data_IF_632551526821
#
_entry.id   IF_632551526821
#
_cell.length_a   1.000
_cell.length_b   1.000
_cell.length_c   1.000
_cell.angle_alpha   90.00
_cell.angle_beta   90.00
_cell.angle_gamma   90.00
#
_symmetry.space_group_name_H-M   'P 1'
#
loop_
_entity.id
_entity.type
_entity.pdbx_description
1 polymer ?
#
# COMPACT_ATOMS: atom_id res chain seq x y z
N UNK A 1 31.45 -5.42 12.74
CA UNK A 1 31.51 -5.44 13.96
C UNK A 1 30.10 -4.15 14.19
N UNK A 2 29.38 -4.90 13.51
CA UNK A 2 27.74 -5.47 13.54
C UNK A 2 27.03 -5.21 14.75
N UNK A 3 26.47 -4.52 14.36
CA UNK A 3 24.95 -3.84 15.58
C UNK A 3 23.95 -4.21 14.61
N UNK A 4 23.78 -6.00 14.41
CA UNK A 4 22.60 -6.37 13.70
C UNK A 4 22.02 -7.48 14.98
N UNK A 5 21.03 -6.53 15.99
CA UNK A 5 20.69 -7.48 17.16
C UNK A 5 19.63 -6.58 17.72
N UNK A 6 18.52 -5.77 16.99
CA UNK A 6 17.60 -5.51 18.01
C UNK A 6 16.56 -4.95 16.72
N UNK A 7 16.08 -5.46 15.67
CA UNK A 7 14.77 -5.26 14.85
C UNK A 7 14.27 -6.77 14.69
N UNK A 8 13.83 -6.82 16.49
CA UNK A 8 12.09 -7.86 16.57
C UNK A 8 11.46 -8.00 15.44
N UNK A 9 11.12 -8.43 14.73
CA UNK A 9 10.75 -9.09 13.61
C UNK A 9 9.14 -8.49 13.32
N UNK A 10 9.31 -7.46 14.02
CA UNK A 10 8.13 -6.10 13.72
C UNK A 10 9.01 -4.94 13.10
N UNK A 11 8.84 -4.93 11.53
CA UNK A 11 9.30 -4.01 11.16
C UNK A 11 8.73 -2.85 10.79
N UNK A 12 7.64 -2.63 11.69
CA UNK A 12 6.77 -1.21 12.03
C UNK A 12 7.50 -0.14 12.08
N UNK A 13 8.61 -0.31 12.73
CA UNK A 13 9.75 1.10 13.42
C UNK A 13 11.43 0.86 12.58
N UNK A 14 11.52 -0.33 12.05
CA UNK A 14 12.87 -0.20 11.92
C UNK A 14 13.09 -0.07 10.84
N UNK A 15 13.98 1.43 9.71
CA UNK A 15 14.31 1.45 9.15
C UNK A 15 15.21 0.50 7.56
N UNK A 16 15.29 -1.01 8.23
CA UNK A 16 15.40 -2.09 7.32
C UNK A 16 14.68 -2.44 6.23
N UNK A 17 15.30 -2.65 5.15
CA UNK A 17 14.69 -3.14 3.95
C UNK A 17 14.64 -4.67 4.70
N UNK A 18 13.07 -4.80 5.16
CA UNK A 18 13.17 -5.99 5.20
C UNK A 18 12.00 -6.86 4.45
N UNK A 19 12.26 -8.14 3.83
CA UNK A 19 10.89 -8.65 3.01
C UNK A 19 10.17 -8.75 2.95
N UNK A 20 9.35 -8.67 4.01
CA UNK A 20 7.92 -8.41 4.19
C UNK A 20 7.40 -7.32 3.79
N UNK A 21 8.54 -5.78 3.29
CA UNK A 21 7.97 -4.52 2.49
C UNK A 21 8.20 -5.01 1.09
N UNK A 22 8.77 -6.14 0.53
CA UNK A 22 9.05 -6.25 -0.79
C UNK A 22 7.96 -7.25 -1.59
N UNK A 23 7.19 -8.54 -0.96
CA UNK A 23 6.31 -9.02 -1.26
C UNK A 23 5.26 -7.79 -1.85
N UNK A 24 5.08 -8.46 -3.25
CA UNK A 24 3.62 -7.90 -3.88
C UNK A 24 2.32 -8.42 -3.30
N UNK A 25 1.90 -7.68 -2.92
CA UNK A 25 0.78 -7.81 -1.60
C UNK A 25 -0.34 -7.76 -2.74
N UNK A 26 -0.66 -9.12 -3.13
CA UNK A 26 -2.00 -9.40 -4.14
C UNK A 26 -3.27 -9.11 -3.67
N UNK A 27 -3.75 -7.55 -3.32
CA UNK A 27 -4.78 -7.59 -3.30
C UNK A 27 -6.26 -7.50 -4.25
N UNK A 28 -5.99 -8.58 -5.07
CA UNK A 28 -6.89 -8.95 -5.91
C UNK A 28 -7.95 -9.52 -5.29
N UNK A 29 -9.30 -9.36 -4.62
CA UNK A 29 -10.38 -10.08 -4.33
C UNK A 29 -11.20 -10.51 -5.95
N UNK A 30 -11.79 -11.82 -5.68
CA UNK A 30 -12.37 -12.12 -6.60
C UNK A 30 -13.87 -11.28 -6.93
N UNK A 31 -13.54 -10.43 -8.02
CA UNK A 31 -14.81 -9.47 -8.60
C UNK A 31 -16.25 -10.20 -8.98
N UNK A 32 -17.52 -9.81 -9.00
CA UNK A 32 -18.46 -10.25 -9.05
C UNK A 32 -18.69 -10.77 -10.59
N UNK A 33 -19.45 -11.83 -10.53
CA UNK A 33 -19.39 -12.12 -12.65
C UNK A 33 -19.99 -11.37 -13.15
N UNK A 34 -20.72 -10.41 -12.64
CA UNK A 34 -21.37 -9.37 -13.46
C UNK A 34 -20.46 -8.39 -14.17
N UNK A 35 -19.45 -8.44 -13.23
CA UNK A 35 -18.38 -6.71 -13.05
C UNK A 35 -17.11 -7.40 -13.92
N UNK A 36 -16.69 -6.38 -14.23
CA UNK A 36 -15.20 -6.62 -14.87
C UNK A 36 -14.37 -5.38 -14.64
N UNK A 37 -13.65 -5.56 -13.98
CA UNK A 37 -12.52 -4.71 -13.30
C UNK A 37 -11.24 -4.51 -14.42
N UNK A 38 -11.25 -3.69 -15.12
CA UNK A 38 -10.22 -3.19 -15.80
C UNK A 38 -8.70 -2.52 -15.27
N UNK A 39 -8.72 -1.84 -14.33
CA UNK A 39 -7.79 -1.05 -14.05
C UNK A 39 -7.88 -1.24 -12.19
N UNK A 40 -7.18 -1.70 -11.89
CA UNK A 40 -6.97 -1.85 -9.79
C UNK A 40 -6.02 -0.42 -9.23
N UNK A 41 -6.28 0.52 -8.75
CA UNK A 41 -5.65 1.63 -7.72
C UNK A 41 -5.87 1.22 -6.20
N UNK A 42 -4.38 1.01 -5.74
CA UNK A 42 -4.35 0.91 -4.13
C UNK A 42 -3.95 2.31 -3.78
N UNK A 43 -5.08 1.98 -2.82
CA UNK A 43 -4.40 3.33 -2.26
C UNK A 43 -4.10 3.47 -0.52
N UNK A 44 -2.78 3.70 -0.32
CA UNK A 44 -1.81 3.49 0.84
C UNK A 44 -1.91 4.25 1.70
N UNK A 45 -2.30 4.61 3.02
CA UNK A 45 -2.59 5.36 4.19
C UNK A 45 -1.10 5.37 4.29
N UNK A 46 -0.37 6.92 4.66
CA UNK A 46 0.77 7.74 5.14
C UNK A 46 0.22 8.46 5.95
N UNK A 47 1.10 8.98 6.60
CA UNK A 47 0.94 9.70 8.09
C UNK A 47 -0.25 11.13 7.47
N UNK A 48 -1.16 11.64 8.98
CA UNK A 48 -2.24 12.37 8.34
C UNK A 48 -1.73 13.55 8.10
N UNK A 49 -3.17 14.12 7.27
CA UNK A 49 -2.94 15.49 6.76
C UNK A 49 -2.21 15.67 5.41
N UNK A 50 -1.49 14.75 4.63
CA UNK A 50 -0.82 14.94 3.10
C UNK A 50 -1.96 14.59 2.54
N UNK A 51 -3.00 15.32 2.54
CA UNK A 51 -4.11 15.03 1.50
C UNK A 51 -4.62 13.68 0.33
N UNK A 52 -3.84 12.51 0.60
CA UNK A 52 -4.76 11.55 0.06
C UNK A 52 -5.79 11.60 -0.23
N UNK A 53 -6.99 11.61 0.38
CA UNK A 53 -8.46 11.64 0.36
C UNK A 53 -8.98 12.63 -0.99
N UNK A 54 -8.04 13.79 -0.77
CA UNK A 54 -8.77 14.85 -1.38
C UNK A 54 -7.90 14.30 -3.17
N UNK A 55 -6.57 14.17 -3.10
CA UNK A 55 -6.12 13.76 -4.29
C UNK A 55 -6.86 12.26 -4.98
N UNK A 56 -7.12 11.49 -4.44
CA UNK A 56 -7.96 10.50 -4.54
C UNK A 56 -9.12 10.84 -5.42
N UNK A 57 -10.25 11.71 -4.61
CA UNK A 57 -11.48 12.40 -5.53
C UNK A 57 -11.24 13.03 -6.53
N UNK A 58 -9.95 13.70 -6.80
CA UNK A 58 -10.02 15.01 -8.18
C UNK A 58 -9.35 13.28 -9.35
N UNK A 59 -8.71 12.40 -8.84
CA UNK A 59 -8.35 11.72 -9.89
C UNK A 59 -9.52 10.42 -10.20
N UNK A 60 -10.35 10.77 -8.99
CA UNK A 60 -11.68 9.59 -9.80
C UNK A 60 -12.47 10.72 -10.85
N UNK A 61 -12.59 11.76 -10.46
CA UNK A 61 -13.06 12.59 -11.62
C UNK A 61 -12.45 13.07 -12.81
N UNK A 62 -10.85 12.44 -13.01
CA UNK A 62 -10.31 12.95 -14.10
C UNK A 62 -10.36 11.59 -15.28
N UNK A 63 -10.86 10.44 -14.27
CA UNK A 63 -11.22 8.95 -15.20
C UNK A 63 -12.52 8.47 -15.36
N UNK A 64 -13.01 9.80 -15.48
CA UNK A 64 -14.44 9.67 -15.58
C UNK A 64 -14.19 9.25 -18.12
#
# INVERSE_FOLDING_TARGET
MTEKENCNNECGSCGEECASRTEAFDFSAKPNPLSSVGKVIGILSGKGGVGKSLVTSLLAVEMQ
#
